data_IF_457123649964
#
_entry.id   IF_457123649964
#
_cell.length_a   1.000
_cell.length_b   1.000
_cell.length_c   1.000
_cell.angle_alpha   90.00
_cell.angle_beta   90.00
_cell.angle_gamma   90.00
#
_symmetry.space_group_name_H-M   'P 1'
#
loop_
_entity.id
_entity.type
_entity.pdbx_description
1 polymer ?
#
# COMPACT_ATOMS: atom_id res chain seq x y z
N UNK A 1 13.82 47.43 -49.51
CA UNK A 1 13.53 46.41 -49.37
C UNK A 1 13.30 46.06 -48.08
N UNK A 2 11.82 45.89 -47.72
CA UNK A 2 11.43 46.01 -45.68
C UNK A 2 11.06 45.02 -46.07
N UNK A 3 11.06 43.64 -45.46
CA UNK A 3 10.13 42.45 -44.99
C UNK A 3 9.78 42.49 -43.75
N UNK A 4 8.73 42.31 -42.86
CA UNK A 4 8.25 42.43 -42.02
C UNK A 4 8.57 40.61 -41.27
N UNK A 5 9.57 40.80 -40.27
CA UNK A 5 9.39 39.53 -39.20
C UNK A 5 7.91 39.80 -38.23
N UNK A 6 7.17 38.60 -39.01
CA UNK A 6 5.87 37.81 -37.91
C UNK A 6 6.02 37.20 -37.12
N UNK A 7 6.59 37.53 -35.87
CA UNK A 7 6.48 36.40 -34.27
C UNK A 7 4.64 36.11 -34.17
N UNK A 8 4.81 34.72 -34.44
CA UNK A 8 3.78 33.53 -34.15
C UNK A 8 3.80 33.10 -32.89
N UNK A 9 3.27 33.31 -31.72
CA UNK A 9 3.38 32.55 -30.72
C UNK A 9 3.01 31.22 -30.44
N UNK A 10 4.05 30.51 -30.77
CA UNK A 10 3.70 28.68 -30.31
C UNK A 10 2.94 28.67 -28.85
N UNK A 11 1.77 28.52 -29.02
CA UNK A 11 0.45 27.97 -27.86
C UNK A 11 0.92 26.82 -27.37
N UNK A 12 1.29 26.67 -26.62
CA UNK A 12 2.02 24.83 -25.89
C UNK A 12 0.67 24.42 -24.90
N UNK A 13 -0.09 24.27 -25.38
CA UNK A 13 -1.51 23.37 -24.65
C UNK A 13 -0.54 22.12 -23.89
N UNK A 14 -0.47 22.29 -22.42
CA UNK A 14 -0.02 20.78 -21.98
C UNK A 14 -1.41 20.69 -21.24
N UNK A 15 -1.40 19.45 -22.27
CA UNK A 15 -3.15 18.72 -21.51
C UNK A 15 -2.90 17.94 -20.65
N UNK A 16 -3.08 18.49 -19.32
CA UNK A 16 -2.88 17.40 -17.61
C UNK A 16 -4.06 16.93 -17.98
N UNK A 17 -4.07 15.34 -18.28
CA UNK A 17 -5.05 14.23 -18.25
C UNK A 17 -4.58 14.05 -16.26
N UNK A 18 -4.79 14.28 -15.14
CA UNK A 18 -4.75 14.09 -14.26
C UNK A 18 -5.62 12.95 -13.87
N UNK A 19 -6.36 12.04 -14.31
CA UNK A 19 -7.26 10.93 -13.17
C UNK A 19 -6.62 10.58 -12.21
N UNK A 20 -6.48 11.29 -10.86
CA UNK A 20 -6.50 10.52 -9.44
C UNK A 20 -7.83 10.40 -9.02
N UNK A 21 -8.51 9.02 -9.33
CA UNK A 21 -9.53 8.68 -8.89
C UNK A 21 -9.49 8.63 -7.42
N UNK A 22 -9.79 9.74 -6.52
CA UNK A 22 -9.51 9.82 -4.82
C UNK A 22 -10.85 8.70 -4.69
N UNK A 23 -10.56 7.84 -4.46
CA UNK A 23 -11.64 6.46 -3.79
C UNK A 23 -12.22 5.72 -5.05
N UNK A 24 -11.33 4.99 -5.88
CA UNK A 24 -12.83 4.07 -6.65
C UNK A 24 -13.50 3.07 -6.04
N UNK A 25 -14.71 3.19 -6.54
CA UNK A 25 -15.62 2.37 -5.99
C UNK A 25 -15.33 0.76 -6.22
N UNK A 26 -15.28 -0.19 -5.39
CA UNK A 26 -14.83 -1.41 -5.48
C UNK A 26 -15.52 -2.11 -6.22
N UNK A 27 -14.52 -3.03 -7.31
CA UNK A 27 -15.41 -3.65 -8.08
C UNK A 27 -15.97 -4.79 -7.62
N UNK A 28 -17.19 -5.44 -9.06
CA UNK A 28 -18.27 -6.20 -8.60
C UNK A 28 -17.05 -7.53 -8.45
N UNK A 29 -17.70 -8.51 -7.88
CA UNK A 29 -17.10 -10.54 -7.97
C UNK A 29 -17.43 -10.62 -9.13
N UNK A 30 -16.22 -11.49 -9.43
CA UNK A 30 -16.57 -11.62 -10.50
C UNK A 30 -16.43 -11.19 -12.08
N UNK A 31 -15.87 -9.58 -11.82
CA UNK A 31 -15.52 -9.09 -12.96
C UNK A 31 -13.96 -9.42 -13.53
N UNK A 32 -13.86 -9.38 -15.05
CA UNK A 32 -12.43 -9.85 -14.97
C UNK A 32 -11.63 -9.14 -15.12
N UNK A 33 -10.85 -9.17 -14.90
CA UNK A 33 -8.82 -9.05 -14.60
C UNK A 33 -8.81 -7.82 -15.20
N UNK A 34 -9.17 -6.88 -16.29
CA UNK A 34 -9.13 -6.13 -17.29
C UNK A 34 -9.93 -5.44 -16.76
N UNK A 35 -11.04 -5.47 -16.39
CA UNK A 35 -12.27 -4.79 -15.99
C UNK A 35 -11.80 -4.17 -14.87
N UNK A 36 -11.35 -4.64 -13.67
CA UNK A 36 -10.95 -4.26 -12.12
C UNK A 36 -10.06 -3.42 -12.61
N UNK A 37 -8.72 -3.70 -13.07
CA UNK A 37 -7.87 -2.90 -13.52
C UNK A 37 -8.31 -1.48 -14.09
N UNK A 38 -8.98 -1.41 -15.44
CA UNK A 38 -9.67 -0.51 -15.58
C UNK A 38 -10.48 0.43 -14.90
N UNK A 39 -10.97 -0.10 -13.89
CA UNK A 39 -11.47 0.82 -12.49
C UNK A 39 -10.89 1.16 -11.42
N UNK A 40 -9.82 0.19 -10.78
CA UNK A 40 -8.76 0.74 -10.11
C UNK A 40 -7.56 1.05 -10.28
N UNK A 41 -7.13 1.64 -11.09
CA UNK A 41 -5.54 2.00 -12.04
C UNK A 41 -4.87 0.41 -11.98
N UNK A 42 -3.41 0.83 -12.71
CA UNK A 42 -2.64 -0.61 -12.43
C UNK A 42 -2.24 -0.47 -11.35
N UNK A 43 -2.26 -2.12 -10.22
CA UNK A 43 -2.06 -2.11 -9.28
C UNK A 43 -0.38 -1.89 -9.05
N UNK A 44 -0.21 -1.57 -7.49
CA UNK A 44 1.32 -1.09 -7.55
C UNK A 44 2.00 -2.60 -7.16
N UNK A 45 1.53 -3.85 -6.68
CA UNK A 45 2.10 -5.21 -6.98
C UNK A 45 1.24 -6.22 -7.48
N UNK A 46 1.52 -7.00 -7.70
CA UNK A 46 1.32 -8.29 -8.12
C UNK A 46 2.15 -9.29 -7.69
N UNK A 47 1.69 -10.23 -7.27
CA UNK A 47 2.02 -11.46 -6.31
C UNK A 47 1.41 -12.95 -7.33
N UNK A 48 1.67 -14.25 -7.34
CA UNK A 48 1.75 -15.39 -7.98
C UNK A 48 0.84 -15.77 -6.76
N UNK A 49 -0.73 -16.72 -6.88
CA UNK A 49 -1.01 -17.17 -5.74
C UNK A 49 -1.57 -18.43 -6.82
N UNK A 50 -1.26 -19.49 -6.62
CA UNK A 50 -1.41 -21.15 -7.38
C UNK A 50 -1.43 -20.15 -9.01
N UNK A 51 -2.76 -20.25 -9.47
CA UNK A 51 -2.76 -20.63 -10.53
C UNK A 51 -3.74 -19.37 -10.99
N UNK A 52 -3.69 -18.47 -9.86
CA UNK A 52 -4.13 -16.99 -10.12
C UNK A 52 -3.12 -15.90 -9.59
N UNK A 53 -3.76 -14.32 -9.56
CA UNK A 53 -2.99 -13.65 -8.56
C UNK A 53 -3.44 -12.93 -7.67
N UNK A 54 -2.52 -12.04 -6.98
CA UNK A 54 -3.20 -11.06 -6.04
C UNK A 54 -2.61 -9.69 -6.51
N UNK A 55 -3.63 -8.93 -7.11
CA UNK A 55 -3.26 -7.03 -7.74
C UNK A 55 -3.03 -6.73 -5.93
N UNK A 56 -2.23 -5.91 -5.50
CA UNK A 56 -1.84 -4.93 -4.63
C UNK A 56 -2.36 -3.83 -5.05
N UNK A 57 -3.24 -3.07 -4.45
CA UNK A 57 -3.51 -1.68 -4.31
C UNK A 57 -3.03 -1.18 -3.10
N UNK A 58 -2.12 0.15 -2.83
CA UNK A 58 -1.93 0.47 -1.90
C UNK A 58 -2.58 2.13 -1.98
N UNK A 59 -3.35 2.90 -0.54
CA UNK A 59 -4.06 3.49 -0.89
C UNK A 59 -4.30 4.80 0.74
N UNK A 60 -4.79 5.66 0.14
CA UNK A 60 -4.47 6.73 1.22
C UNK A 60 -3.59 7.56 1.70
N UNK A 61 -3.48 8.51 2.87
CA UNK A 61 -2.12 9.01 3.12
C UNK A 61 -1.05 8.28 3.90
N UNK A 62 0.38 8.44 3.13
CA UNK A 62 1.10 7.69 3.80
C UNK A 62 0.84 5.81 3.56
N UNK A 63 0.32 5.86 2.88
CA UNK A 63 -0.38 4.12 2.73
C UNK A 63 -1.09 3.21 3.31
N UNK A 64 -1.59 4.11 4.39
CA UNK A 64 -2.59 3.41 5.62
C UNK A 64 -3.56 2.33 5.32
N UNK A 65 -3.97 2.23 3.91
CA UNK A 65 -5.08 1.44 3.36
C UNK A 65 -3.97 0.76 2.10
N UNK A 66 -4.44 -0.80 2.50
CA UNK A 66 -3.81 -1.50 1.56
C UNK A 66 -4.94 -2.41 1.04
N UNK A 67 -5.41 -2.80 -0.18
CA UNK A 67 -6.57 -3.59 -0.51
C UNK A 67 -5.49 -4.59 -1.49
N UNK A 68 -6.19 -5.78 -1.59
CA UNK A 68 -5.58 -6.98 -2.42
C UNK A 68 -7.50 -7.32 -3.15
N UNK A 69 -6.82 -7.56 -4.60
CA UNK A 69 -7.61 -8.18 -5.59
C UNK A 69 -7.57 -9.28 -5.51
N UNK A 70 -8.05 -10.98 -5.24
CA UNK A 70 -7.84 -12.03 -5.95
C UNK A 70 -8.47 -12.41 -6.83
N UNK A 71 -7.39 -12.75 -8.21
CA UNK A 71 -8.00 -12.65 -9.54
C UNK A 71 -7.95 -14.36 -9.63
N UNK A 72 -8.85 -15.24 -9.25
CA UNK A 72 -9.35 -16.49 -9.66
C UNK A 72 -8.32 -17.37 -11.27
N UNK A 73 -8.33 -18.28 -10.92
CA UNK A 73 -7.70 -19.06 -12.33
C UNK A 73 -8.11 -18.87 -13.71
N UNK A 74 -9.71 -18.85 -13.37
CA UNK A 74 -10.39 -17.88 -14.65
C UNK A 74 -10.45 -17.10 -14.83
N UNK A 75 -9.53 -16.00 -14.15
CA UNK A 75 -9.25 -14.29 -15.01
C UNK A 75 -9.86 -13.40 -14.04
N UNK A 76 -10.85 -14.04 -13.23
CA UNK A 76 -11.76 -13.18 -12.99
C UNK A 76 -11.51 -12.67 -11.53
N UNK A 77 -12.27 -11.62 -10.61
CA UNK A 77 -12.33 -11.06 -8.69
C UNK A 77 -13.22 -12.12 -8.25
N UNK A 78 -11.91 -12.90 -7.69
CA UNK A 78 -12.46 -14.30 -6.65
C UNK A 78 -13.07 -13.30 -4.96
N UNK A 79 -11.93 -12.26 -5.05
CA UNK A 79 -11.71 -11.42 -3.47
C UNK A 79 -11.86 -9.97 -3.45
N UNK A 80 -11.93 -9.45 -2.55
CA UNK A 80 -11.31 -7.12 -2.95
C UNK A 80 -11.39 -6.91 -1.39
N UNK A 81 -10.36 -7.29 -0.42
CA UNK A 81 -10.35 -6.91 0.76
C UNK A 81 -9.45 -6.04 1.22
N UNK A 82 -9.30 -5.17 2.34
CA UNK A 82 -8.57 -4.38 2.51
C UNK A 82 -7.80 -5.00 3.50
N UNK A 83 -6.54 -5.46 3.56
CA UNK A 83 -5.44 -5.99 4.48
C UNK A 83 -4.60 -5.51 5.20
N UNK A 84 -4.75 -4.03 5.63
CA UNK A 84 -4.33 -3.45 7.37
C UNK A 84 -5.04 -3.43 8.32
N UNK A 85 -5.48 -4.48 8.45
CA UNK A 85 -6.32 -4.56 9.50
C UNK A 85 -5.83 -5.27 10.36
N UNK A 86 -6.37 -5.55 12.17
CA UNK A 86 -5.78 -6.10 13.66
C UNK A 86 -5.87 -7.60 12.93
N UNK A 87 -6.97 -7.84 12.21
CA UNK A 87 -7.62 -9.30 11.59
C UNK A 87 -6.59 -9.85 11.24
N UNK A 88 -6.36 -9.13 10.08
CA UNK A 88 -5.35 -9.81 8.93
C UNK A 88 -4.07 -10.08 9.52
N UNK A 89 -3.52 -8.97 10.34
CA UNK A 89 -2.09 -9.11 11.06
C UNK A 89 -2.33 -10.58 12.20
N UNK A 90 -3.33 -10.72 12.57
CA UNK A 90 -3.61 -11.72 13.69
C UNK A 90 -3.53 -13.15 13.10
N UNK A 91 -3.82 -13.17 11.66
CA UNK A 91 -3.56 -14.30 10.57
C UNK A 91 -2.41 -14.60 10.09
N UNK A 92 -1.24 -13.85 10.81
CA UNK A 92 0.21 -13.80 10.34
C UNK A 92 0.69 -15.30 11.45
N UNK A 93 1.26 -15.99 11.21
CA UNK A 93 2.09 -16.85 12.20
C UNK A 93 3.12 -17.30 12.74
N UNK A 94 3.48 -16.30 13.63
CA UNK A 94 4.68 -15.86 14.40
C UNK A 94 5.58 -17.05 14.33
N UNK A 95 6.77 -17.29 14.15
CA UNK A 95 7.35 -18.88 14.20
C UNK A 95 7.12 -19.21 12.89
N UNK A 96 6.55 -19.50 12.16
CA UNK A 96 5.78 -19.85 11.23
C UNK A 96 6.07 -19.63 9.59
N UNK A 97 5.13 -18.59 9.52
CA UNK A 97 5.10 -17.17 8.41
C UNK A 97 6.41 -16.75 7.77
N UNK A 98 6.79 -16.60 6.78
CA UNK A 98 8.08 -16.12 5.69
C UNK A 98 7.23 -14.95 5.73
N UNK A 99 8.41 -14.34 4.73
CA UNK A 99 7.69 -13.08 3.88
C UNK A 99 7.36 -13.18 2.70
N UNK A 100 6.87 -14.14 2.06
CA UNK A 100 6.31 -14.82 1.34
C UNK A 100 4.83 -14.57 1.60
N UNK A 101 4.57 -15.21 2.77
CA UNK A 101 3.09 -15.18 3.26
C UNK A 101 2.66 -13.72 3.91
N UNK A 102 3.59 -13.07 4.16
CA UNK A 102 3.47 -11.66 4.65
C UNK A 102 2.88 -11.09 3.33
N UNK A 103 3.60 -10.93 2.46
CA UNK A 103 3.66 -10.31 1.09
C UNK A 103 1.81 -10.52 0.71
N UNK A 104 1.69 -11.80 0.73
CA UNK A 104 0.23 -12.22 0.26
C UNK A 104 -0.78 -11.87 1.32
N UNK A 105 -0.66 -12.18 2.49
CA UNK A 105 -1.40 -11.66 3.54
C UNK A 105 -1.87 -9.99 3.74
N UNK A 106 -0.51 -8.98 3.54
CA UNK A 106 -0.87 -7.86 4.08
C UNK A 106 0.24 -6.70 3.33
N UNK A 107 0.46 -7.21 2.15
CA UNK A 107 0.85 -6.94 0.56
C UNK A 107 2.51 -6.19 1.27
N UNK A 108 3.37 -5.16 -0.05
CA UNK A 108 4.64 -4.69 0.28
C UNK A 108 4.34 -3.98 1.55
N UNK A 109 5.99 -3.48 2.78
CA UNK A 109 5.38 -2.81 3.22
C UNK A 109 5.92 -1.08 2.78
N UNK A 110 5.70 -0.15 3.96
CA UNK A 110 6.08 1.33 3.14
C UNK A 110 7.37 1.21 3.41
N UNK A 111 7.95 1.11 4.39
CA UNK A 111 9.21 1.15 4.32
C UNK A 111 9.83 -0.26 5.18
N UNK A 112 11.24 -0.43 5.09
CA UNK A 112 12.06 -1.07 5.63
C UNK A 112 13.51 -0.98 6.37
N UNK A 113 13.76 -1.75 7.77
CA UNK A 113 14.70 -1.33 8.41
C UNK A 113 15.41 -2.46 9.22
N UNK A 114 16.41 -2.29 9.32
CA UNK A 114 17.86 -3.40 10.13
C UNK A 114 17.70 -3.37 12.06
N UNK A 115 17.60 -4.31 12.82
CA UNK A 115 17.80 -4.25 13.73
C UNK A 115 19.18 -4.71 14.08
N UNK A 116 20.13 -3.91 13.97
CA UNK A 116 21.77 -5.02 14.22
C UNK A 116 21.74 -5.66 15.58
N UNK A 117 21.74 -5.30 16.28
CA UNK A 117 21.58 -5.93 18.09
C UNK A 117 20.86 -7.03 17.89
N UNK A 118 19.95 -6.95 17.60
CA UNK A 118 18.69 -8.50 17.24
C UNK A 118 18.97 -9.41 16.15
N UNK A 119 19.74 -8.40 15.31
CA UNK A 119 20.25 -9.29 13.65
C UNK A 119 18.37 -9.26 13.02
N UNK A 120 17.67 -8.63 12.96
CA UNK A 120 16.24 -9.02 12.82
C UNK A 120 15.98 -7.31 11.40
N UNK A 121 15.71 -7.86 10.47
CA UNK A 121 14.96 -7.05 9.10
C UNK A 121 13.29 -6.62 10.09
N UNK A 122 13.19 -5.56 9.65
CA UNK A 122 11.59 -4.78 9.98
C UNK A 122 11.02 -4.23 8.88
N UNK A 123 9.60 -5.04 8.92
CA UNK A 123 8.78 -4.11 7.84
C UNK A 123 7.75 -3.23 8.52
N UNK A 124 7.93 -2.09 7.95
CA UNK A 124 6.81 -1.19 8.45
C UNK A 124 5.29 -0.90 7.58
N UNK A 125 4.55 -0.87 8.49
CA UNK A 125 3.22 -0.68 7.48
C UNK A 125 2.28 0.58 8.75
N UNK A 126 1.93 1.46 7.75
CA UNK A 126 0.98 2.69 8.38
C UNK A 126 -0.23 2.04 8.24
N UNK A 127 -1.08 2.00 9.13
CA UNK A 127 -2.63 1.50 9.20
C UNK A 127 -3.29 2.49 10.58
N UNK A 128 -4.58 2.13 10.28
CA UNK A 128 -5.84 2.53 10.90
C UNK A 128 -6.27 1.57 11.92
N UNK A 129 -5.41 1.73 13.10
CA UNK A 129 -6.06 0.29 14.20
C UNK A 129 -7.33 0.80 14.85
N UNK A 130 -7.77 -0.66 14.65
CA UNK A 130 -9.48 -0.76 15.02
C UNK A 130 -10.34 0.28 14.20
N UNK A 131 -9.82 0.96 13.10
CA UNK A 131 -10.13 1.91 12.22
C UNK A 131 -9.87 3.55 12.62
N UNK A 132 -9.60 3.77 13.79
CA UNK A 132 -9.62 5.03 14.13
C UNK A 132 -8.27 5.98 14.27
N UNK A 133 -7.37 4.84 14.94
CA UNK A 133 -6.01 5.30 15.50
C UNK A 133 -4.86 4.94 14.48
N UNK A 134 -4.17 6.57 14.28
CA UNK A 134 -3.01 6.01 13.36
C UNK A 134 -2.21 5.51 14.25
N UNK A 135 -1.57 4.11 13.53
CA UNK A 135 -0.75 3.27 13.75
C UNK A 135 0.73 2.79 13.49
N UNK A 136 1.62 2.31 13.51
CA UNK A 136 2.61 1.76 12.81
C UNK A 136 2.72 0.00 12.95
N UNK A 137 2.28 -0.74 12.11
CA UNK A 137 2.68 -2.37 12.66
C UNK A 137 3.97 -2.54 11.85
N UNK A 138 4.94 -2.87 12.74
CA UNK A 138 6.05 -3.71 12.50
C UNK A 138 6.48 -5.37 12.52
N UNK A 139 6.51 -5.70 11.30
CA UNK A 139 6.77 -6.93 11.51
C UNK A 139 8.42 -7.62 10.87
N UNK A 140 8.91 -8.30 12.08
CA UNK A 140 10.26 -8.56 12.36
C UNK A 140 10.87 -10.18 11.88
N UNK A 141 11.27 -9.93 10.64
CA UNK A 141 12.02 -11.26 10.45
C UNK A 141 13.31 -11.76 11.14
N UNK A 142 13.36 -13.07 11.02
CA UNK A 142 15.42 -13.39 11.36
C UNK A 142 15.78 -13.55 10.07
N UNK A 143 17.24 -13.86 10.18
CA UNK A 143 18.01 -13.97 8.75
C UNK A 143 17.65 -15.23 7.93
N UNK A 144 16.84 -15.98 8.20
CA UNK A 144 15.66 -17.13 7.63
C UNK A 144 14.16 -16.25 6.54
N UNK A 145 14.14 -15.70 7.27
CA UNK A 145 12.76 -14.47 6.52
C UNK A 145 11.80 -15.12 7.12
N UNK A 146 11.54 -15.49 8.08
CA UNK A 146 10.91 -16.31 9.16
C UNK A 146 10.35 -15.10 9.95
N UNK A 147 9.11 -14.53 10.32
CA UNK A 147 8.48 -13.74 11.49
C UNK A 147 8.62 -14.15 12.68
N UNK A 148 9.48 -13.64 13.41
CA UNK A 148 9.97 -13.51 14.66
C UNK A 148 8.73 -12.63 15.75
N UNK A 149 8.09 -11.74 15.53
CA UNK A 149 7.65 -10.75 16.33
C UNK A 149 6.96 -9.28 15.14
N UNK A 150 5.95 -9.29 15.92
CA UNK A 150 5.07 -8.03 14.85
C UNK A 150 4.39 -7.01 16.14
N UNK A 151 4.43 -5.97 16.35
CA UNK A 151 4.71 -4.92 17.04
C UNK A 151 3.58 -3.89 16.53
N UNK A 152 2.52 -3.42 17.44
CA UNK A 152 1.75 -1.87 16.23
C UNK A 152 2.24 -0.94 17.90
N UNK A 153 2.62 0.25 17.01
CA UNK A 153 2.22 1.49 18.28
C UNK A 153 1.66 2.78 17.15
N UNK A 154 2.29 3.89 18.11
CA UNK A 154 1.45 4.87 17.82
C UNK A 154 2.32 5.34 16.53
N UNK A 155 1.86 5.99 15.33
CA UNK A 155 2.52 6.71 14.28
C UNK A 155 2.91 8.28 14.92
N UNK A 156 3.81 8.32 14.98
CA UNK A 156 4.82 9.60 14.96
C UNK A 156 4.64 10.70 14.45
N UNK A 157 3.52 10.31 13.40
CA UNK A 157 3.34 11.56 12.29
C UNK A 157 2.41 12.09 12.76
N UNK A 158 1.95 11.62 13.38
CA UNK A 158 0.25 11.87 14.22
C UNK A 158 0.41 12.32 15.50
N UNK A 159 1.26 12.30 15.77
CA UNK A 159 1.65 12.58 17.49
C UNK A 159 1.35 14.25 17.65
N UNK A 160 0.46 14.92 18.62
CA UNK A 160 0.24 16.00 18.38
C UNK A 160 1.26 17.12 19.25
N UNK A 161 2.39 16.17 20.41
CA UNK A 161 3.30 16.90 20.82
C UNK A 161 4.42 17.15 20.34
N UNK A 162 4.62 16.48 19.32
CA UNK A 162 5.75 16.55 18.30
C UNK A 162 5.21 17.94 17.39
N UNK A 163 4.48 18.10 17.79
CA UNK A 163 3.72 19.89 16.91
C UNK A 163 4.45 20.99 17.56
N UNK A 164 4.63 20.81 19.06
CA UNK A 164 4.88 22.02 19.52
C UNK A 164 6.05 21.34 20.54
N UNK A 165 7.22 21.37 20.42
CA UNK A 165 8.49 20.85 21.15
C UNK A 165 8.18 21.78 22.68
N UNK A 166 7.98 23.01 22.68
CA UNK A 166 8.25 24.09 23.85
C UNK A 166 6.77 24.28 23.83
N UNK A 167 5.90 23.77 24.89
CA UNK A 167 4.05 23.91 25.17
C UNK A 167 4.38 25.20 25.77
N UNK A 168 3.46 26.04 24.79
CA UNK A 168 2.81 27.57 25.01
C UNK A 168 1.54 26.75 25.82
N UNK A 169 1.51 26.49 26.93
CA UNK A 169 0.16 26.89 27.87
C UNK A 169 -0.06 27.72 28.91
#
# INVERSE_FOLDING_TARGET
MSLPIRCAPLLFVVLLHGCAILNPTPPAMGEPEAQVIGRLGQPTHVYQDGNGKLLEYKTGPFGQRTYMARIGSDGRLASYEQVLTNEKFASIKVGEAGKNDVLHAIGAPSGTSYLSLSDLEVWTYPYKESGVWNSLMHVHFDRNGIVQRMMSGPDPRFDPDRRFPFGLR
#
